data_IF_257633146206
#
_entry.id   IF_257633146206
#
_cell.length_a   1.000
_cell.length_b   1.000
_cell.length_c   1.000
_cell.angle_alpha   90.00
_cell.angle_beta   90.00
_cell.angle_gamma   90.00
#
_symmetry.space_group_name_H-M   'P 1'
#
loop_
_entity.id
_entity.type
_entity.pdbx_description
1 polymer ?
#
# COMPACT_ATOMS: atom_id res chain seq x y z
N UNK A 1 -0.77 -12.40 -10.49
CA UNK A 1 -1.44 -12.45 -9.65
C UNK A 1 -1.04 -11.95 -8.68
N UNK A 2 -2.19 -11.60 -7.65
CA UNK A 2 -1.74 -10.59 -6.59
C UNK A 2 -0.72 -10.97 -5.34
N UNK A 3 0.62 -10.62 -5.02
CA UNK A 3 1.31 -11.08 -3.89
C UNK A 3 0.84 -11.41 -2.93
N UNK A 4 1.14 -12.46 -2.28
CA UNK A 4 0.99 -12.77 -0.77
C UNK A 4 1.98 -13.46 0.29
N UNK A 5 1.96 -13.19 1.37
CA UNK A 5 3.25 -13.44 2.28
C UNK A 5 3.05 -12.67 3.67
N UNK A 6 4.63 -12.21 4.82
CA UNK A 6 4.99 -11.47 5.21
C UNK A 6 6.18 -10.39 4.99
N UNK A 7 5.36 -9.32 5.26
CA UNK A 7 6.53 -8.42 4.97
C UNK A 7 6.92 -7.77 6.49
N UNK A 8 7.46 -6.36 6.64
CA UNK A 8 7.82 -5.35 7.32
C UNK A 8 7.63 -4.15 6.82
N UNK A 9 7.23 -3.21 6.76
CA UNK A 9 7.25 -2.11 7.24
C UNK A 9 8.73 -1.59 7.13
N UNK A 10 9.54 -1.69 6.15
CA UNK A 10 10.96 -0.95 6.33
C UNK A 10 11.24 0.95 5.58
N UNK A 11 10.43 1.51 5.11
CA UNK A 11 10.30 2.96 4.94
C UNK A 11 8.86 3.11 4.89
N UNK A 12 8.94 4.46 5.49
CA UNK A 12 7.22 5.12 5.86
C UNK A 12 8.02 6.55 4.95
N UNK A 13 6.77 7.65 4.49
CA UNK A 13 6.99 8.70 3.82
C UNK A 13 5.44 9.94 3.98
N UNK A 14 5.78 10.94 3.78
CA UNK A 14 4.86 11.47 3.85
C UNK A 14 4.70 12.43 2.27
N UNK A 15 3.97 12.56 2.01
CA UNK A 15 3.41 12.95 0.57
C UNK A 15 5.45 12.21 -1.07
N UNK A 16 4.77 11.36 -0.88
CA UNK A 16 6.20 10.39 -1.38
C UNK A 16 5.92 10.84 -2.98
N UNK A 17 7.40 11.12 -3.50
CA UNK A 17 7.32 11.03 -5.13
C UNK A 17 7.05 9.88 -5.58
N UNK A 18 6.51 9.73 -7.00
CA UNK A 18 6.04 8.58 -7.65
C UNK A 18 6.62 8.84 -9.01
N UNK A 19 7.32 7.34 -9.29
CA UNK A 19 8.39 7.20 -10.39
C UNK A 19 7.71 5.92 -10.51
N UNK A 20 6.99 6.34 -12.15
CA UNK A 20 6.10 5.14 -12.98
C UNK A 20 7.28 4.23 -13.33
N UNK A 21 6.83 2.96 -13.13
CA UNK A 21 8.05 1.86 -13.59
C UNK A 21 8.06 1.83 -15.33
N UNK A 22 8.47 1.38 -16.21
CA UNK A 22 8.33 1.33 -17.84
C UNK A 22 7.36 0.33 -18.21
N UNK A 23 7.05 -0.30 -17.35
CA UNK A 23 5.32 -0.85 -17.45
C UNK A 23 4.45 -0.35 -17.31
N UNK A 24 4.24 0.99 -16.50
CA UNK A 24 2.71 1.92 -16.19
C UNK A 24 3.21 2.67 -17.39
N UNK A 25 4.82 3.27 -17.45
CA UNK A 25 4.82 3.84 -18.80
C UNK A 25 4.24 3.76 -20.25
N UNK A 26 4.14 2.00 -20.40
CA UNK A 26 4.08 1.58 -22.05
C UNK A 26 2.64 1.30 -22.32
N UNK A 27 1.65 1.10 -20.31
CA UNK A 27 0.00 0.67 -20.26
C UNK A 27 -0.33 1.98 -20.03
N UNK A 28 -0.06 3.09 -19.28
CA UNK A 28 -0.96 4.05 -19.01
C UNK A 28 -0.23 5.40 -19.48
N UNK A 29 0.80 5.88 -19.78
CA UNK A 29 1.69 6.90 -20.20
C UNK A 29 1.08 7.63 -21.33
N UNK A 30 1.58 9.42 -21.80
CA UNK A 30 2.80 9.25 -21.10
C UNK A 30 2.29 10.06 -19.53
N UNK A 31 3.51 9.66 -18.82
CA UNK A 31 3.71 10.11 -17.21
C UNK A 31 4.70 11.08 -17.23
N UNK A 32 4.99 11.56 -16.90
CA UNK A 32 6.44 12.20 -15.86
C UNK A 32 7.37 11.23 -15.82
N UNK A 33 8.65 11.57 -16.08
CA UNK A 33 9.62 10.13 -15.26
C UNK A 33 9.77 10.70 -13.73
N UNK A 34 9.15 11.69 -12.87
CA UNK A 34 8.92 11.51 -11.91
C UNK A 34 7.50 12.82 -11.25
N UNK A 35 7.28 12.38 -10.73
CA UNK A 35 5.83 13.07 -10.24
C UNK A 35 5.96 13.41 -8.58
N UNK A 36 6.30 14.69 -8.24
CA UNK A 36 6.70 15.32 -7.04
C UNK A 36 5.40 14.94 -5.93
N UNK A 37 5.36 14.79 -4.56
CA UNK A 37 4.78 14.88 -3.45
C UNK A 37 3.70 16.08 -3.64
N UNK A 38 2.65 15.89 -3.50
CA UNK A 38 1.17 16.36 -3.91
C UNK A 38 -0.09 15.79 -3.84
N UNK A 39 -0.96 16.91 -4.44
CA UNK A 39 -2.35 16.45 -4.80
C UNK A 39 -2.62 15.40 -5.69
N UNK A 40 -2.23 16.12 -6.52
CA UNK A 40 -1.95 15.26 -8.43
C UNK A 40 -1.26 13.92 -8.31
N UNK A 41 -0.51 13.24 -7.19
CA UNK A 41 0.36 12.29 -7.22
C UNK A 41 -0.07 11.02 -7.07
N UNK A 42 -0.12 10.34 -7.85
CA UNK A 42 -1.27 9.02 -7.79
C UNK A 42 -0.65 8.30 -6.27
N UNK A 43 0.32 7.80 -5.63
CA UNK A 43 0.87 7.66 -4.09
C UNK A 43 0.00 8.19 -2.79
N UNK A 44 -0.95 9.29 -3.12
CA UNK A 44 -1.66 10.08 -2.40
C UNK A 44 -0.75 11.18 -1.45
N UNK A 45 -0.97 10.59 0.13
CA UNK A 45 -0.79 11.59 1.00
C UNK A 45 0.41 10.65 1.55
N UNK A 46 0.56 9.27 2.10
CA UNK A 46 1.02 9.04 2.57
C UNK A 46 1.37 7.38 1.81
N UNK A 47 3.01 7.29 2.14
CA UNK A 47 3.39 5.65 1.71
C UNK A 47 3.65 4.72 2.56
N UNK A 48 3.64 3.64 3.24
CA UNK A 48 4.40 2.14 3.77
C UNK A 48 5.17 1.39 2.52
N UNK A 49 6.11 1.35 2.90
CA UNK A 49 7.29 0.50 2.23
C UNK A 49 7.20 -0.68 2.45
N UNK A 50 6.90 -1.38 1.77
CA UNK A 50 7.17 -2.95 2.45
C UNK A 50 7.99 -3.96 1.89
N UNK A 51 9.08 -4.20 2.91
CA UNK A 51 10.47 -5.20 2.65
C UNK A 51 10.42 -6.59 3.01
N UNK A 52 10.98 -7.27 2.70
CA UNK A 52 11.25 -8.94 2.87
C UNK A 52 12.83 -9.20 3.45
N UNK A 53 13.12 -9.41 4.69
CA UNK A 53 14.16 -8.91 5.10
C UNK A 53 14.85 -7.41 4.82
N UNK A 54 15.94 -6.96 3.95
CA UNK A 54 16.54 -5.84 3.77
C UNK A 54 15.97 -5.20 2.13
N UNK A 55 15.36 -6.32 1.54
CA UNK A 55 14.92 -6.22 0.35
C UNK A 55 13.62 -5.04 -0.10
N UNK A 56 13.33 -4.06 -0.49
CA UNK A 56 12.35 -3.89 -0.98
C UNK A 56 11.13 -4.40 -1.94
N UNK A 57 9.93 -4.98 -1.71
CA UNK A 57 9.40 -5.90 -2.22
C UNK A 57 8.66 -5.15 -3.73
N UNK A 58 8.87 -3.94 -3.71
CA UNK A 58 8.05 -2.41 -4.39
C UNK A 58 6.40 -2.74 -4.74
N UNK A 59 5.74 -3.38 -3.20
CA UNK A 59 4.52 -3.46 -3.16
C UNK A 59 4.56 -1.94 -2.02
N UNK A 60 3.54 -1.79 -1.79
CA UNK A 60 3.34 -0.58 -0.83
C UNK A 60 1.82 -0.15 -0.34
N UNK A 61 1.56 0.27 0.51
CA UNK A 61 -0.07 0.37 1.40
C UNK A 61 0.38 2.04 1.55
N UNK A 62 -0.36 2.70 0.31
CA UNK A 62 -0.73 3.89 -0.15
C UNK A 62 -1.62 4.30 -0.25
N UNK A 63 -1.81 6.23 -0.07
CA UNK A 63 -3.54 6.60 -0.66
C UNK A 63 -3.29 6.67 -2.21
N UNK A 64 -4.27 7.53 -2.15
CA UNK A 64 -4.71 7.57 -3.74
C UNK A 64 -5.54 9.10 -3.99
N UNK A 65 -5.00 10.06 -5.49
CA UNK A 65 -5.76 10.81 -5.64
C UNK A 65 -6.91 10.52 -6.70
N UNK A 66 -7.30 8.85 -7.04
CA UNK A 66 -8.13 8.62 -7.64
C UNK A 66 -8.74 7.36 -6.46
N UNK A 67 -9.76 8.09 -5.94
CA UNK A 67 -10.36 7.17 -4.99
C UNK A 67 -11.50 6.11 -5.67
N UNK A 68 -12.16 6.79 -6.37
CA UNK A 68 -13.06 5.81 -7.20
C UNK A 68 -12.26 4.51 -8.17
N UNK A 69 -10.74 3.90 -7.91
CA UNK A 69 -10.09 3.25 -8.27
C UNK A 69 -9.65 1.95 -7.47
N UNK A 70 -10.03 2.60 -5.89
CA UNK A 70 -9.97 1.68 -4.88
C UNK A 70 -10.31 0.29 -5.07
N UNK A 71 -9.92 -0.60 -5.30
CA UNK A 71 -10.55 -2.47 -5.18
C UNK A 71 -10.54 -2.77 -6.69
N UNK A 72 -9.61 -1.68 -7.49
CA UNK A 72 -9.59 -2.36 -9.03
C UNK A 72 -7.92 -2.28 -9.16
N UNK A 73 -8.09 -3.72 -9.95
CA UNK A 73 -6.74 -4.40 -10.24
C UNK A 73 -5.89 -3.54 -11.21
N UNK A 74 -5.70 -2.22 -11.13
CA UNK A 74 -5.09 -1.04 -11.75
C UNK A 74 -3.54 -1.11 -11.25
N UNK A 75 -3.15 -1.68 -9.99
CA UNK A 75 -2.28 -1.54 -9.28
C UNK A 75 -1.30 -2.72 -9.51
N UNK A 76 0.15 -2.61 -9.89
CA UNK A 76 1.29 -4.04 -10.01
C UNK A 76 0.83 -4.47 -8.56
N UNK A 77 -0.39 -4.51 -7.66
CA UNK A 77 -0.10 -5.51 -6.35
C UNK A 77 0.25 -4.35 -5.27
N UNK A 78 0.29 -3.16 -5.29
CA UNK A 78 -0.03 -2.27 -4.48
C UNK A 78 -1.16 -2.32 -3.82
N UNK A 79 -1.69 -2.17 -2.58
CA UNK A 79 -2.68 -1.48 -1.62
C UNK A 79 -3.03 -0.03 -1.64
N UNK A 80 -4.35 0.14 -2.38
CA UNK A 80 -4.42 1.25 -2.03
C UNK A 80 -5.70 1.80 -1.04
N UNK A 81 -5.30 3.05 -0.54
CA UNK A 81 -6.63 3.53 0.24
C UNK A 81 -7.31 5.07 0.10
N UNK A 82 -7.65 5.38 0.71
CA UNK A 82 -7.96 6.95 0.94
C UNK A 82 -7.23 7.58 1.72
N UNK A 83 -6.94 9.04 1.03
CA UNK A 83 -5.90 9.44 1.53
C UNK A 83 -6.13 9.64 3.33
N UNK A 84 -7.23 9.81 3.78
CA UNK A 84 -7.79 9.91 5.00
C UNK A 84 -7.27 8.24 5.70
N UNK A 85 -7.66 7.41 5.03
CA UNK A 85 -7.21 6.08 6.22
C UNK A 85 -6.29 5.38 6.01
N UNK A 86 -5.15 6.44 4.84
CA UNK A 86 -4.08 6.10 4.90
C UNK A 86 -3.12 6.42 6.02
N UNK A 87 -3.45 8.30 6.14
CA UNK A 87 -3.21 9.06 6.96
C UNK A 87 -3.69 8.47 8.88
N UNK A 88 -4.15 7.91 9.04
CA UNK A 88 -4.96 7.64 10.06
C UNK A 88 -3.68 6.18 10.82
N UNK A 89 -3.72 5.30 9.27
CA UNK A 89 -2.83 4.40 9.30
C UNK A 89 -1.27 4.17 9.50
N UNK A 90 -1.20 5.57 9.20
CA UNK A 90 0.29 6.04 9.00
C UNK A 90 0.82 6.51 10.62
N UNK A 91 -0.05 7.15 11.07
CA UNK A 91 -0.36 8.20 12.52
C UNK A 91 0.07 6.39 13.23
N UNK A 92 -0.15 5.31 13.03
CA UNK A 92 -0.45 4.67 14.27
C UNK A 92 0.37 3.58 14.25
N UNK A 93 1.10 3.36 12.59
CA UNK A 93 2.29 2.52 12.69
C UNK A 93 3.43 2.94 12.60
N UNK A 94 4.50 2.12 12.69
CA UNK A 94 5.87 2.17 13.03
C UNK A 94 6.67 1.16 11.78
N UNK A 95 7.63 1.87 11.52
CA UNK A 95 8.94 0.59 10.73
C UNK A 95 9.08 -0.21 11.76
N UNK A 96 9.12 -1.56 10.70
CA UNK A 96 9.09 -2.75 11.72
C UNK A 96 8.15 -3.41 12.01
N UNK A 97 7.20 -2.59 11.39
CA UNK A 97 6.03 -3.32 11.91
C UNK A 97 5.59 -4.79 10.98
N UNK A 98 4.91 -5.53 11.05
CA UNK A 98 4.49 -6.73 9.99
C UNK A 98 3.09 -6.51 9.75
N UNK A 99 3.52 -6.65 8.39
CA UNK A 99 2.18 -7.04 7.22
C UNK A 99 1.89 -8.42 6.62
N UNK A 100 0.89 -9.01 6.75
CA UNK A 100 0.95 -10.01 6.52
C UNK A 100 -0.21 -10.28 5.16
N UNK A 101 -0.04 -10.43 4.27
CA UNK A 101 -0.78 -10.40 3.13
C UNK A 101 -1.38 -11.59 2.65
N UNK A 102 -2.95 -11.96 2.97
CA UNK A 102 -3.34 -13.49 2.78
C UNK A 102 -3.55 -13.82 1.37
N UNK A 103 -3.61 -14.77 0.98
CA UNK A 103 -3.59 -15.02 -0.52
C UNK A 103 -5.39 -15.34 -0.36
N UNK A 104 -5.57 -15.56 -1.75
CA UNK A 104 -7.09 -15.56 -2.12
C UNK A 104 -7.70 -16.81 -1.63
N UNK A 105 -9.17 -16.57 -0.57
CA UNK A 105 -9.56 -17.70 -0.34
C UNK A 105 -9.07 -17.77 1.50
N UNK A 106 -8.29 -17.36 1.86
CA UNK A 106 -7.60 -17.57 2.79
C UNK A 106 -8.15 -16.34 4.35
N UNK A 107 -8.88 -15.35 3.90
CA UNK A 107 -9.58 -13.97 4.79
C UNK A 107 -10.75 -14.74 5.91
N UNK A 108 -10.77 -15.92 6.34
CA UNK A 108 -11.16 -16.28 6.92
C UNK A 108 -10.52 -15.75 8.84
N UNK A 109 -10.65 -14.74 9.17
CA UNK A 109 -10.32 -13.99 10.42
C UNK A 109 -10.64 -14.33 11.56
N UNK A 110 -10.25 -15.84 12.26
CA UNK A 110 -10.55 -16.23 13.43
C UNK A 110 -10.30 -15.78 14.51
N UNK A 111 -10.65 -14.41 14.65
CA UNK A 111 -10.09 -13.55 15.98
C UNK A 111 -11.23 -14.51 17.18
N UNK A 112 -10.59 -15.20 18.35
CA UNK A 112 -11.00 -15.36 19.31
C UNK A 112 -11.38 -14.77 20.11
N UNK A 113 -13.10 -14.61 20.32
CA UNK A 113 -13.98 -14.07 20.64
C UNK A 113 -14.07 -14.52 22.62
N UNK A 114 -13.02 -14.73 23.14
CA UNK A 114 -13.19 -14.88 24.44
C UNK A 114 -13.36 -13.23 25.31
N UNK A 115 -14.50 -13.49 25.89
CA UNK A 115 -15.09 -12.41 26.67
C UNK A 115 -16.65 -13.05 27.26
N UNK A 116 -16.73 -12.81 28.34
CA UNK A 116 -18.06 -12.84 29.47
C UNK A 116 -19.26 -13.78 29.18
N UNK A 117 -19.56 -15.03 29.43
CA UNK A 117 -20.99 -15.08 30.80
C UNK A 117 -20.29 -15.72 32.25
N UNK A 118 -20.68 -15.14 33.00
CA UNK A 118 -20.64 -15.53 34.57
C UNK A 118 -22.47 -16.22 34.46
#
# INVERSE_FOLDING_TARGET
MAWSGVAKVGRMAEWPDWIPTPEIQARLGPYPARISGGPANPLGARALYLYEGSKDTLYRIHGTNQPEYIGQAISSGCIRMTNEDVIDLFDRVKTGATVVVLAPGQSRWTGTNTSRRS
#
